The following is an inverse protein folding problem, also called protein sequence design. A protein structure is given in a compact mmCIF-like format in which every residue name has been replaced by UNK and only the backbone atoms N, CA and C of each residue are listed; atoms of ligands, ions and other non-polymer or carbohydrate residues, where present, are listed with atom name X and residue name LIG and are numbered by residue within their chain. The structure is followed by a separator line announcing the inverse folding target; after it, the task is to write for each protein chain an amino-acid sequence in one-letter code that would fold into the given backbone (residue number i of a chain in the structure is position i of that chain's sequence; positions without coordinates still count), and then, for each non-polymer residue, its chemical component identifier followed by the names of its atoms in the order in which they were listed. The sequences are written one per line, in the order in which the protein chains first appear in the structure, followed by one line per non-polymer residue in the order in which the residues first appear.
data_IF_474831599573
#
_entry.id   IF_474831599573
#
_cell.length_a   1.000
_cell.length_b   1.000
_cell.length_c   1.000
_cell.angle_alpha   90.00
_cell.angle_beta   90.00
_cell.angle_gamma   90.00
#
_symmetry.space_group_name_H-M   'P 1'
#
loop_
_entity.id
_entity.type
_entity.pdbx_description
1 polymer ?
#
# COMPACT_ATOMS: atom_id res chain seq x y z
N UNK A 1 -40.86 -6.83 12.16
CA UNK A 1 -39.96 -5.83 11.65
C UNK A 1 -39.04 -6.00 11.19
N UNK A 2 -38.68 -6.45 9.82
CA UNK A 2 -37.44 -7.40 9.59
C UNK A 2 -36.37 -6.89 9.06
N UNK A 3 -35.22 -6.74 9.87
CA UNK A 3 -34.17 -6.26 9.48
C UNK A 3 -33.35 -7.11 8.26
N UNK A 4 -32.84 -5.75 7.52
CA UNK A 4 -32.29 -6.27 6.00
C UNK A 4 -31.17 -5.69 5.93
N UNK A 5 -29.81 -5.94 6.15
CA UNK A 5 -28.45 -5.74 6.12
C UNK A 5 -28.13 -5.39 4.30
N UNK A 6 -28.29 -3.81 3.97
CA UNK A 6 -28.28 -3.44 2.84
C UNK A 6 -27.08 -1.94 2.88
N UNK A 7 -26.09 -2.31 3.12
CA UNK A 7 -24.87 -1.34 2.92
C UNK A 7 -23.40 -1.48 3.21
N UNK A 8 -23.36 -2.87 4.00
CA UNK A 8 -22.04 -3.05 4.53
C UNK A 8 -20.95 -3.91 3.41
N UNK A 9 -21.45 -4.20 2.67
CA UNK A 9 -20.31 -5.06 1.19
C UNK A 9 -20.09 -3.79 0.47
N UNK A 10 -20.48 -3.03 -0.08
CA UNK A 10 -20.46 -1.98 -1.01
C UNK A 10 -19.61 -0.94 -0.37
N UNK A 11 -19.41 -0.49 0.50
CA UNK A 11 -18.52 0.31 1.98
C UNK A 11 -16.86 0.12 1.85
N UNK A 12 -16.76 -1.44 2.08
CA UNK A 12 -15.76 -1.80 2.27
C UNK A 12 -14.79 -1.97 1.07
N UNK A 13 -15.61 -2.53 0.32
CA UNK A 13 -14.96 -2.99 -1.32
C UNK A 13 -14.57 -1.43 -1.91
N UNK A 14 -15.29 -0.77 -1.79
CA UNK A 14 -15.25 0.90 -2.30
C UNK A 14 -13.86 1.18 -1.95
N UNK A 15 -13.52 1.01 -0.64
CA UNK A 15 -12.36 1.49 0.31
C UNK A 15 -10.73 0.51 -0.30
N UNK A 16 -11.36 -0.80 -0.46
CA UNK A 16 -10.57 -1.24 -0.69
C UNK A 16 -9.61 -1.03 -2.09
N UNK A 17 -10.51 -0.49 -2.93
CA UNK A 17 -10.20 -0.14 -4.79
C UNK A 17 -9.77 1.14 -4.82
N UNK A 18 -9.43 2.01 -3.55
CA UNK A 18 -8.50 3.39 -3.13
C UNK A 18 -7.46 2.82 -2.28
N UNK A 19 -7.18 1.94 -1.62
CA UNK A 19 -6.12 1.47 -0.47
C UNK A 19 -5.24 1.41 -0.97
N UNK A 20 -3.93 1.20 -1.09
CA UNK A 20 -2.43 1.11 -0.86
C UNK A 20 -2.14 0.67 0.38
N UNK A 21 -1.12 -0.20 0.65
CA UNK A 21 -0.20 -1.04 1.63
C UNK A 21 1.37 -0.29 0.90
N UNK A 22 1.74 0.57 2.06
CA UNK A 22 3.24 0.87 2.39
C UNK A 22 4.15 -0.05 3.09
N UNK A 23 5.11 -0.69 2.95
CA UNK A 23 5.97 -1.26 3.59
C UNK A 23 7.53 -0.78 3.60
N UNK A 24 7.81 -0.78 4.59
CA UNK A 24 9.71 -0.03 4.82
C UNK A 24 9.54 0.80 5.65
N UNK A 25 8.96 1.76 5.98
CA UNK A 25 8.89 3.10 6.89
C UNK A 25 9.44 2.65 8.03
N UNK A 26 10.29 3.14 8.74
CA UNK A 26 10.45 2.66 10.22
C UNK A 26 8.98 3.27 11.08
N UNK A 27 8.94 2.61 12.04
CA UNK A 27 7.92 2.90 13.15
C UNK A 27 8.57 3.99 13.88
N UNK A 28 7.86 4.77 14.67
CA UNK A 28 7.81 5.95 15.31
C UNK A 28 8.29 5.41 16.87
N UNK A 29 9.44 5.60 17.60
CA UNK A 29 9.30 4.92 18.93
C UNK A 29 7.93 4.98 19.91
N UNK A 30 8.10 3.69 20.37
CA UNK A 30 6.99 3.50 21.20
C UNK A 30 6.34 4.45 22.62
N UNK A 31 7.89 4.93 22.88
CA UNK A 31 7.55 5.46 24.33
C UNK A 31 7.63 6.72 23.93
N UNK A 32 7.03 7.14 22.68
CA UNK A 32 6.89 8.62 22.30
C UNK A 32 5.11 8.85 22.26
N UNK A 33 4.87 10.07 22.71
CA UNK A 33 3.04 10.39 22.93
C UNK A 33 2.67 9.91 21.74
N UNK A 34 1.30 9.63 21.76
CA UNK A 34 0.52 9.41 20.44
C UNK A 34 0.59 10.36 19.96
N UNK A 35 0.23 11.45 20.18
CA UNK A 35 0.49 12.81 19.14
C UNK A 35 1.54 13.07 17.85
N UNK A 36 2.59 12.27 19.16
CA UNK A 36 4.14 12.53 18.16
C UNK A 36 4.03 11.30 16.75
N UNK A 37 3.98 10.38 17.40
CA UNK A 37 4.19 9.18 16.98
C UNK A 37 3.02 8.91 15.35
N UNK A 38 1.58 9.88 16.19
CA UNK A 38 0.84 9.85 14.08
C UNK A 38 1.08 10.91 13.93
N UNK A 39 1.60 12.09 14.41
CA UNK A 39 2.50 12.97 13.22
C UNK A 39 3.49 12.24 12.59
N UNK A 40 4.54 11.85 13.26
CA UNK A 40 5.15 10.86 12.27
C UNK A 40 5.31 10.23 11.15
N UNK A 41 3.91 9.80 11.58
CA UNK A 41 2.97 8.46 10.36
C UNK A 41 2.96 9.47 9.54
N UNK A 42 1.86 10.36 9.46
CA UNK A 42 1.62 11.61 8.39
C UNK A 42 2.73 12.35 7.68
N UNK A 43 3.70 12.55 8.46
CA UNK A 43 4.84 13.39 7.71
C UNK A 43 5.63 12.15 6.49
N UNK A 44 5.50 10.89 7.03
CA UNK A 44 6.69 10.04 6.51
C UNK A 44 5.40 9.28 5.21
N UNK A 45 4.08 9.53 5.36
CA UNK A 45 3.07 9.23 4.20
C UNK A 45 3.23 10.28 3.20
N UNK A 46 2.90 11.87 3.93
CA UNK A 46 3.21 12.48 2.46
C UNK A 46 4.15 12.54 2.12
N UNK A 47 5.13 12.50 2.76
CA UNK A 47 6.97 12.72 1.82
C UNK A 47 6.55 11.40 0.70
N UNK A 48 5.90 10.41 1.03
CA UNK A 48 6.30 9.55 -0.16
C UNK A 48 5.54 9.52 -1.11
N UNK A 49 4.11 10.31 -0.90
CA UNK A 49 2.95 10.81 -1.72
C UNK A 49 3.69 11.77 -2.69
N UNK A 50 4.22 12.73 -2.10
CA UNK A 50 5.19 13.94 -2.92
C UNK A 50 6.36 12.95 -3.90
N UNK A 51 6.74 12.17 -3.84
CA UNK A 51 7.78 11.49 -4.71
C UNK A 51 6.35 10.78 -5.46
N UNK A 52 5.58 10.34 -5.01
CA UNK A 52 4.47 9.53 -5.81
C UNK A 52 4.00 10.08 -6.91
N UNK A 53 4.17 11.69 -6.39
CA UNK A 53 3.15 13.30 -7.14
C UNK A 53 1.78 12.70 -7.37
N UNK A 54 1.04 12.68 -6.13
CA UNK A 54 -0.26 12.15 -5.66
C UNK A 54 -0.53 13.28 -4.58
N UNK A 55 -1.21 14.33 -5.66
CA UNK A 55 -1.59 15.82 -5.01
C UNK A 55 -2.91 15.47 -4.51
N UNK A 56 -2.94 14.53 -3.23
CA UNK A 56 -3.66 14.60 -2.60
C UNK A 56 -3.57 14.43 -0.54
N UNK A 57 -4.41 14.64 0.11
CA UNK A 57 -4.15 14.34 1.66
C UNK A 57 -5.40 13.04 1.29
N UNK A 58 -4.67 11.84 2.34
CA UNK A 58 -5.74 10.45 2.72
C UNK A 58 -6.83 10.76 3.49
N UNK A 59 -7.45 10.15 3.23
CA UNK A 59 -8.76 10.12 4.09
C UNK A 59 -8.40 9.31 5.08
N UNK A 60 -7.52 8.25 5.36
CA UNK A 60 -7.07 7.42 6.55
C UNK A 60 -5.68 6.58 5.88
N UNK A 61 -4.74 6.89 7.38
CA UNK A 61 -3.58 6.45 7.40
C UNK A 61 -3.48 5.72 8.74
N UNK A 62 -2.77 4.75 9.04
CA UNK A 62 -2.47 3.87 10.06
C UNK A 62 -1.79 2.78 10.17
N UNK A 63 -0.68 2.46 10.94
CA UNK A 63 0.39 1.06 10.94
C UNK A 63 -0.88 0.23 11.44
N UNK A 64 -0.56 -1.03 10.43
CA UNK A 64 -1.32 -2.22 10.24
C UNK A 64 -0.35 -3.71 11.38
N UNK A 65 -0.93 -3.94 12.60
CA UNK A 65 -0.32 -5.43 12.78
C UNK A 65 0.34 -5.15 13.97
N UNK A 66 1.28 -6.31 14.81
CA UNK A 66 1.80 -5.90 15.75
C UNK A 66 3.20 -5.11 15.95
N UNK A 67 3.92 -4.35 16.54
CA UNK A 67 5.02 -3.76 17.00
C UNK A 67 6.02 -5.54 16.74
N UNK A 68 7.29 -4.95 15.99
CA UNK A 68 8.28 -5.96 16.04
C UNK A 68 9.65 -5.29 15.76
N UNK A 69 10.84 -6.00 16.55
CA UNK A 69 11.89 -5.44 16.25
C UNK A 69 12.84 -5.75 14.92
N UNK A 70 12.05 -6.84 14.21
CA UNK A 70 12.56 -7.54 12.90
C UNK A 70 11.78 -6.46 12.23
N UNK A 71 10.50 -5.94 11.67
CA UNK A 71 10.34 -5.75 10.68
C UNK A 71 9.61 -4.21 11.29
N UNK A 72 9.65 -3.07 10.44
CA UNK A 72 8.26 -2.00 10.50
C UNK A 72 7.21 -2.67 10.04
N UNK A 73 6.11 -2.08 10.58
CA UNK A 73 4.49 -1.97 10.55
C UNK A 73 4.13 -1.63 9.03
N UNK A 74 3.77 -2.51 8.10
CA UNK A 74 2.75 -1.86 7.08
C UNK A 74 1.88 -0.87 7.35
N UNK A 75 2.08 0.42 6.40
CA UNK A 75 1.14 1.67 6.19
C UNK A 75 -0.18 0.86 5.84
N UNK A 76 -1.23 1.28 6.40
CA UNK A 76 -2.23 1.19 5.23
C UNK A 76 -2.49 2.95 4.87
N UNK A 77 -3.08 3.10 3.38
CA UNK A 77 -3.43 4.77 3.33
C UNK A 77 -4.87 4.41 2.14
N UNK A 78 -5.53 5.19 2.89
CA UNK A 78 -6.92 5.24 1.11
C UNK A 78 -6.85 6.44 0.87
N UNK A 79 -6.85 6.27 -0.10
CA UNK A 79 -6.93 7.55 -0.97
C UNK A 79 -8.18 8.29 -1.66
N UNK A 80 -8.57 9.09 -1.93
CA UNK A 80 -9.79 9.85 -1.44
C UNK A 80 -10.22 9.17 -3.23
N UNK A 81 -9.44 8.87 -4.05
CA UNK A 81 -10.35 8.80 -5.47
C UNK A 81 -9.53 7.86 -6.02
N UNK A 82 -9.96 6.42 -7.08
CA UNK A 82 -8.95 5.45 -7.54
C UNK A 82 -8.35 5.86 -8.34
N UNK A 83 -8.37 7.41 -9.18
CA UNK A 83 -7.11 8.25 -10.25
C UNK A 83 -5.74 8.16 -9.39
N UNK A 84 -6.02 8.57 -7.95
CA UNK A 84 -4.83 9.32 -7.01
C UNK A 84 -4.44 7.67 -6.56
N UNK A 85 -5.15 6.61 -6.92
CA UNK A 85 -4.71 5.29 -6.44
C UNK A 85 -4.04 4.71 -7.61
N UNK A 86 -4.28 5.03 -8.85
CA UNK A 86 -4.20 4.72 -10.00
C UNK A 86 -2.00 5.63 -10.05
N UNK A 87 -2.45 6.54 -9.83
CA UNK A 87 -0.73 7.34 -10.23
C UNK A 87 0.07 7.07 -9.35
N UNK A 88 -0.41 6.60 -7.38
CA UNK A 88 0.56 6.03 -6.79
C UNK A 88 0.76 4.68 -7.21
N UNK A 89 0.06 3.82 -7.88
CA UNK A 89 0.70 2.26 -8.10
C UNK A 89 1.80 2.58 -9.34
N UNK A 90 1.44 3.15 -10.12
CA UNK A 90 1.87 3.54 -11.62
C UNK A 90 3.49 3.96 -11.13
N UNK A 91 3.40 5.02 -10.35
CA UNK A 91 4.63 6.13 -9.99
C UNK A 91 5.74 4.77 -9.04
N UNK A 92 4.86 3.89 -8.04
CA UNK A 92 5.76 3.16 -6.50
C UNK A 92 7.42 3.08 -7.37
N UNK A 93 7.53 2.59 -8.35
CA UNK A 93 8.84 3.00 -9.26
C UNK A 93 9.75 3.76 -8.66
N UNK A 94 9.35 4.85 -8.56
CA UNK A 94 10.23 6.11 -8.46
C UNK A 94 10.90 6.40 -6.83
N UNK A 95 10.44 6.01 -6.07
CA UNK A 95 10.64 5.39 -4.79
C UNK A 95 12.31 4.66 -4.95
N UNK A 96 12.71 3.88 -5.74
CA UNK A 96 14.05 3.52 -6.13
C UNK A 96 15.09 4.29 -6.13
N UNK A 97 14.59 5.51 -6.38
CA UNK A 97 16.07 6.37 -6.40
C UNK A 97 15.90 7.78 -5.79
N UNK A 98 15.33 7.65 -4.43
CA UNK A 98 15.50 7.76 -3.55
C UNK A 98 15.80 7.85 -2.22
N UNK A 99 15.49 8.19 -0.94
CA UNK A 99 15.81 7.50 0.32
C UNK A 99 15.59 6.70 0.96
N UNK A 100 13.71 6.38 0.26
CA UNK A 100 13.06 5.57 0.26
C UNK A 100 13.32 4.00 -0.87
N UNK A 101 14.07 3.90 -1.24
CA UNK A 101 14.67 2.71 -2.24
C UNK A 101 14.01 1.42 -1.64
N UNK A 102 14.03 1.66 -0.37
CA UNK A 102 13.40 0.39 0.28
C UNK A 102 11.56 0.16 0.99
N UNK A 103 11.61 1.49 0.30
CA UNK A 103 9.91 1.34 0.28
C UNK A 103 9.20 0.59 -1.04
N UNK A 104 8.53 -0.11 -0.50
CA UNK A 104 7.18 -0.58 -1.30
C UNK A 104 5.96 -0.17 -1.29
N UNK A 105 5.46 0.07 -2.45
CA UNK A 105 3.86 -0.04 -2.03
C UNK A 105 3.43 -0.73 -3.22
N UNK A 106 1.78 -1.50 -2.40
CA UNK A 106 1.00 -2.07 -3.65
C UNK A 106 -0.52 -1.76 -2.94
N UNK A 107 -1.17 -2.88 -3.99
CA UNK A 107 -2.78 -2.54 -3.76
C UNK A 107 -3.14 -3.45 -2.48
N UNK A 108 -3.97 -2.74 -1.99
CA UNK A 108 -4.09 -3.34 -0.63
C UNK A 108 -5.32 -5.01 -0.95
N UNK A 109 -4.98 -6.47 -1.20
CA UNK A 109 -5.31 -7.48 -1.16
C UNK A 109 -5.82 -8.29 -0.22
N UNK A 110 -6.65 -8.81 -0.30
CA UNK A 110 -6.78 -10.21 0.31
C UNK A 110 -6.01 -11.20 0.60
N UNK A 111 -5.34 -12.03 1.42
CA UNK A 111 -4.54 -13.18 1.69
C UNK A 111 -4.34 -13.73 0.11
N UNK A 112 -6.31 -14.20 -0.63
CA UNK A 112 -6.24 -15.13 -1.74
C UNK A 112 -5.48 -14.54 -2.46
N UNK A 113 -6.00 -13.34 -3.08
CA UNK A 113 -5.20 -12.48 -4.15
C UNK A 113 -3.92 -11.94 -4.04
N UNK A 114 -3.36 -11.71 -2.68
CA UNK A 114 -2.12 -11.59 -2.70
C UNK A 114 -1.22 -13.20 -3.15
N UNK A 115 -2.01 -14.38 -2.79
CA UNK A 115 -1.31 -15.86 -3.35
C UNK A 115 -1.26 -15.38 -4.63
N UNK A 116 -2.50 -15.41 -5.30
CA UNK A 116 -2.61 -15.67 -6.59
C UNK A 116 -1.48 -14.78 -7.52
N UNK A 117 -1.41 -13.52 -7.19
CA UNK A 117 -0.82 -12.31 -7.59
C UNK A 117 0.67 -12.81 -7.49
N UNK A 118 1.04 -13.40 -6.03
CA UNK A 118 2.58 -13.77 -6.16
C UNK A 118 2.89 -15.15 -7.56
N UNK A 119 2.00 -15.96 -7.74
CA UNK A 119 2.05 -17.05 -8.53
C UNK A 119 2.31 -16.83 -9.47
N UNK A 120 1.42 -15.86 -10.16
CA UNK A 120 0.96 -15.00 -11.32
C UNK A 120 3.25 -14.28 -11.92
N UNK A 121 3.46 -13.50 -10.77
CA UNK A 121 4.87 -13.05 -10.98
C UNK A 121 5.85 -13.98 -10.50
N UNK A 122 5.86 -15.24 -10.30
CA UNK A 122 6.51 -16.54 -9.90
C UNK A 122 6.75 -16.99 -11.77
N UNK A 123 5.15 -17.28 -12.11
CA UNK A 123 5.38 -17.49 -13.81
C UNK A 123 5.90 -17.21 -14.34
N UNK A 124 5.02 -15.93 -14.61
CA UNK A 124 6.11 -14.53 -15.01
C UNK A 124 7.65 -14.38 -15.65
N UNK A 125 8.09 -14.82 -14.09
CA UNK A 125 9.90 -15.38 -14.13
C UNK A 125 10.48 -16.31 -15.06
N UNK A 126 9.19 -17.27 -14.41
CA UNK A 126 10.08 -18.58 -15.22
C UNK A 126 9.98 -18.24 -16.85
N UNK A 127 8.61 -18.33 -17.40
CA UNK A 127 8.09 -17.72 -18.80
C UNK A 127 9.39 -16.70 -19.06
N UNK A 128 9.53 -15.83 -18.73
CA UNK A 128 10.66 -14.77 -19.03
C UNK A 128 12.55 -14.67 -19.12
N UNK A 129 12.26 -16.43 -18.04
CA UNK A 129 13.93 -16.15 -17.96
C UNK A 129 14.45 -16.58 -19.75
N UNK A 130 15.62 -16.07 -19.89
CA UNK A 130 16.21 -16.60 -20.72
C UNK A 130 15.52 -15.80 -22.40
N UNK A 131 14.40 -15.67 -22.12
CA UNK A 131 13.76 -14.40 -23.60
C UNK A 131 14.16 -13.16 -23.49
N UNK A 132 14.65 -12.84 -24.96
CA UNK A 132 15.32 -11.56 -25.54
C UNK A 132 13.85 -10.64 -24.98
N UNK A 133 12.92 -10.78 -24.98
CA UNK A 133 12.01 -9.84 -25.37
C UNK A 133 10.79 -10.40 -23.65
N UNK A 134 9.94 -9.96 -23.13
CA UNK A 134 9.27 -10.07 -22.06
C UNK A 134 7.63 -10.06 -22.37
N UNK A 135 7.24 -11.36 -21.64
CA UNK A 135 6.05 -11.87 -22.37
C UNK A 135 5.22 -11.48 -21.06
N UNK A 136 3.64 -10.83 -21.17
CA UNK A 136 3.39 -10.34 -20.36
C UNK A 136 1.98 -11.72 -19.92
N UNK A 137 2.06 -12.12 -18.68
CA UNK A 137 0.84 -12.43 -18.00
C UNK A 137 -0.20 -12.00 -17.58
N UNK A 138 -1.27 -11.78 -18.30
CA UNK A 138 -2.92 -10.84 -18.14
C UNK A 138 -4.05 -11.67 -17.46
#
# INVERSE_FOLDING_TARGET
MKYTPLAETNAVDTEKGRSIIISGPPDCDLDKPQSVRQKHLEDQVAAILDILHVDSLPEVTYRMGEVSDKRPRPIKVVLPSRTRWITALANARLLRNTDYANVYVRKSMAASERAGDYKLRQEARERNQGKPSREWLV
#
